data_IF_037636693870
#
_entry.id   IF_037636693870
#
_cell.length_a   1.000
_cell.length_b   1.000
_cell.length_c   1.000
_cell.angle_alpha   90.00
_cell.angle_beta   90.00
_cell.angle_gamma   90.00
#
_symmetry.space_group_name_H-M   'P 1'
#
loop_
_entity.id
_entity.type
_entity.pdbx_description
1 polymer ?
#
# COMPACT_ATOMS: atom_id res chain seq x y z
N UNK A 1 22.26 7.11 40.02
CA UNK A 1 21.49 6.13 39.70
C UNK A 1 21.76 6.65 38.22
N UNK A 2 22.69 5.21 37.32
CA UNK A 2 23.04 5.33 35.35
C UNK A 2 22.05 4.31 36.01
N UNK A 3 21.51 3.97 34.16
CA UNK A 3 21.30 2.96 33.36
C UNK A 3 19.52 3.52 32.75
N UNK A 4 19.65 3.65 32.04
CA UNK A 4 19.58 3.62 30.53
C UNK A 4 17.96 3.04 30.52
N UNK A 5 17.84 3.68 28.76
CA UNK A 5 16.52 3.47 28.13
C UNK A 5 16.32 4.41 27.22
N UNK A 6 17.13 5.11 26.25
CA UNK A 6 16.63 5.29 24.80
C UNK A 6 17.70 4.33 24.30
N UNK A 7 17.13 3.99 23.08
CA UNK A 7 16.35 4.37 22.11
C UNK A 7 15.12 3.52 22.00
N UNK A 8 14.42 2.94 21.97
CA UNK A 8 13.55 2.21 21.46
C UNK A 8 12.38 2.35 20.61
N UNK A 9 12.85 3.43 19.50
CA UNK A 9 12.55 3.65 18.39
C UNK A 9 12.38 2.35 17.57
N UNK A 10 11.55 1.18 17.48
CA UNK A 10 11.08 0.39 16.66
C UNK A 10 11.81 0.66 15.57
N UNK A 11 12.98 -0.23 15.09
CA UNK A 11 13.54 0.03 14.04
C UNK A 11 12.70 -0.22 12.84
N UNK A 12 12.66 0.19 12.15
CA UNK A 12 11.53 -0.21 10.90
C UNK A 12 11.98 -1.53 10.66
N UNK A 13 11.55 -2.69 10.29
CA UNK A 13 11.97 -3.73 10.00
C UNK A 13 12.39 -3.50 8.21
N UNK A 14 13.90 -3.46 8.56
CA UNK A 14 14.43 -2.65 6.97
C UNK A 14 13.47 -3.74 6.07
N UNK A 15 13.54 -4.93 6.34
CA UNK A 15 12.90 -6.14 5.19
C UNK A 15 11.51 -5.90 4.55
N UNK A 16 10.72 -4.46 5.06
CA UNK A 16 9.84 -4.24 4.78
C UNK A 16 9.71 -3.41 3.34
N UNK A 17 10.90 -2.50 3.49
CA UNK A 17 11.16 -1.65 2.17
C UNK A 17 11.85 -1.78 1.35
N UNK A 18 12.88 -3.39 1.30
CA UNK A 18 13.72 -4.07 0.39
C UNK A 18 12.79 -3.96 -1.11
N UNK A 19 11.61 -3.44 -1.27
CA UNK A 19 11.35 -3.20 -2.57
C UNK A 19 10.32 -1.92 -2.58
N UNK A 20 10.65 -1.23 -3.30
CA UNK A 20 9.42 -0.16 -3.88
C UNK A 20 8.02 -0.28 -4.36
N UNK A 21 7.40 0.42 -3.96
CA UNK A 21 6.19 0.54 -4.47
C UNK A 21 5.86 0.35 -5.78
N UNK A 22 6.59 0.67 -6.07
CA UNK A 22 6.19 0.93 -7.96
C UNK A 22 7.34 -0.38 -8.54
N UNK A 23 8.40 -0.98 -7.87
CA UNK A 23 8.89 -1.75 -7.74
C UNK A 23 8.27 -3.34 -7.98
N UNK A 24 7.34 -3.31 -6.84
CA UNK A 24 6.07 -4.41 -6.33
C UNK A 24 5.17 -4.19 -7.70
N UNK A 25 4.33 -3.17 -7.89
CA UNK A 25 3.47 -3.11 -8.77
C UNK A 25 3.87 -3.17 -9.80
N UNK A 26 5.14 -3.08 -10.42
CA UNK A 26 5.76 -3.20 -11.82
C UNK A 26 5.88 -4.92 -12.06
N UNK A 27 6.09 -5.87 -11.11
CA UNK A 27 6.10 -6.99 -10.79
C UNK A 27 4.65 -7.84 -11.17
N UNK A 28 3.32 -7.27 -10.32
CA UNK A 28 2.70 -7.37 -10.21
C UNK A 28 1.94 -7.28 -12.02
N UNK A 29 2.43 -6.00 -12.43
CA UNK A 29 1.40 -6.28 -13.73
C UNK A 29 2.11 -7.11 -15.18
N UNK A 30 3.61 -7.49 -14.91
CA UNK A 30 4.40 -8.69 -15.30
C UNK A 30 3.43 -10.38 -14.67
N UNK A 31 2.92 -10.09 -13.82
CA UNK A 31 2.07 -11.54 -13.07
C UNK A 31 1.30 -12.26 -13.79
N UNK A 32 1.31 -13.30 -14.16
CA UNK A 32 0.39 -14.27 -14.83
C UNK A 32 -1.46 -14.60 -13.97
N UNK A 33 -0.60 -14.75 -12.87
CA UNK A 33 -1.92 -14.12 -11.83
C UNK A 33 -1.85 -13.18 -10.69
N UNK A 34 -2.04 -12.22 -10.77
CA UNK A 34 -2.16 -10.93 -10.06
C UNK A 34 -3.07 -11.71 -8.68
N UNK A 35 -4.13 -11.84 -8.34
CA UNK A 35 -4.97 -12.62 -7.88
C UNK A 35 -3.83 -13.14 -6.43
N UNK A 36 -3.07 -14.18 -6.60
CA UNK A 36 -2.08 -14.62 -6.00
C UNK A 36 -1.21 -13.77 -5.15
N UNK A 37 -0.59 -12.81 -6.42
CA UNK A 37 1.02 -12.05 -6.45
C UNK A 37 0.23 -11.05 -5.06
N UNK A 38 -0.59 -10.61 -5.12
CA UNK A 38 -1.59 -9.59 -3.99
C UNK A 38 -1.72 -10.01 -2.60
N UNK A 39 -2.18 -11.61 -2.80
CA UNK A 39 -2.96 -12.06 -1.32
C UNK A 39 -1.23 -12.33 -0.91
N UNK A 40 -0.42 -12.44 -1.72
CA UNK A 40 0.75 -13.25 -1.06
C UNK A 40 1.40 -12.25 -0.08
N UNK A 41 1.68 -10.78 -1.22
CA UNK A 41 2.04 -9.78 -0.39
C UNK A 41 1.56 -9.20 1.08
N UNK A 42 0.21 -9.22 0.74
CA UNK A 42 -1.31 -8.70 1.83
C UNK A 42 -0.50 -9.97 2.79
N UNK A 43 -0.61 -11.57 3.12
CA UNK A 43 -0.04 -11.97 3.94
C UNK A 43 1.04 -12.13 4.86
N UNK A 44 2.07 -11.87 3.41
CA UNK A 44 3.68 -11.77 4.04
C UNK A 44 3.50 -10.18 4.95
N UNK A 45 3.30 -9.25 5.03
CA UNK A 45 3.21 -7.93 5.30
C UNK A 45 2.02 -7.12 6.06
N UNK A 46 1.04 -7.85 5.77
CA UNK A 46 0.14 -7.44 7.12
C UNK A 46 0.00 -7.66 8.60
N UNK A 47 1.27 -9.11 8.86
CA UNK A 47 1.37 -9.70 10.13
C UNK A 47 2.54 -8.77 10.64
N UNK A 48 3.49 -8.38 9.65
CA UNK A 48 4.33 -7.47 10.48
C UNK A 48 3.93 -5.83 10.39
N UNK A 49 3.09 -5.93 9.97
CA UNK A 49 2.84 -4.13 10.52
C UNK A 49 1.82 -4.52 11.57
N UNK A 50 0.63 -5.65 11.74
CA UNK A 50 -0.50 -5.14 13.00
C UNK A 50 0.11 -6.12 13.88
N UNK A 51 0.36 -7.02 13.84
CA UNK A 51 0.84 -8.15 14.87
C UNK A 51 2.21 -8.44 15.61
N UNK A 52 2.64 -7.10 15.76
CA UNK A 52 4.17 -6.68 16.27
C UNK A 52 4.19 -6.77 17.73
N UNK A 53 2.95 -6.77 18.59
CA UNK A 53 2.95 -7.51 19.70
C UNK A 53 1.70 -6.40 20.64
N UNK A 54 1.77 -6.53 21.92
CA UNK A 54 0.55 -5.98 22.55
C UNK A 54 0.09 -4.70 22.37
N UNK A 55 1.37 -4.14 22.38
CA UNK A 55 1.53 -1.79 22.26
C UNK A 55 1.11 -1.86 20.74
N UNK A 56 -0.40 -1.67 20.41
CA UNK A 56 -0.02 -0.94 18.89
C UNK A 56 0.12 0.53 19.00
N UNK A 57 0.68 0.78 17.84
CA UNK A 57 1.08 2.27 17.59
C UNK A 57 0.68 2.22 16.06
N UNK A 58 -0.47 3.13 16.19
CA UNK A 58 -1.66 3.24 15.34
C UNK A 58 -1.04 3.90 14.10
N UNK A 59 -0.49 5.49 14.29
CA UNK A 59 0.08 6.24 13.48
C UNK A 59 1.28 5.49 12.34
N UNK A 60 1.91 4.87 13.24
CA UNK A 60 3.33 3.91 12.10
C UNK A 60 2.74 2.97 11.26
N UNK A 61 2.07 1.54 11.83
CA UNK A 61 0.87 1.15 11.36
C UNK A 61 0.24 1.70 10.08
N UNK A 62 -0.29 2.84 9.83
CA UNK A 62 -0.92 3.23 8.95
C UNK A 62 -0.32 4.02 7.96
N UNK A 63 1.31 4.53 8.53
CA UNK A 63 1.98 4.83 7.84
C UNK A 63 2.67 4.15 7.03
N UNK A 64 3.05 2.49 7.69
CA UNK A 64 3.74 1.36 7.04
C UNK A 64 2.58 0.73 6.16
N UNK A 65 1.33 1.04 6.74
CA UNK A 65 0.01 -0.04 5.50
C UNK A 65 -0.04 1.37 4.47
N UNK A 66 -0.02 2.27 4.31
CA UNK A 66 -0.06 3.29 3.03
C UNK A 66 1.37 3.20 2.51
N UNK A 67 2.36 2.59 2.66
CA UNK A 67 3.43 2.26 2.10
C UNK A 67 3.40 0.97 1.37
N UNK A 68 3.57 0.14 2.00
CA UNK A 68 3.58 -1.03 1.72
C UNK A 68 2.28 -1.81 1.36
N UNK A 69 1.42 -1.52 1.75
CA UNK A 69 0.20 -2.42 1.45
C UNK A 69 -0.55 -1.43 0.24
N UNK A 70 -1.16 -0.27 0.48
CA UNK A 70 -1.53 0.73 -0.56
C UNK A 70 -0.87 0.92 -1.77
N UNK A 71 0.20 1.47 -1.45
CA UNK A 71 1.36 2.54 -2.21
C UNK A 71 1.49 1.49 -3.61
N UNK A 72 2.09 -0.28 -3.35
CA UNK A 72 1.63 -0.86 -4.66
C UNK A 72 0.28 -0.95 -5.98
N UNK A 73 -0.46 -0.76 -4.85
CA UNK A 73 -1.69 -1.16 -5.61
C UNK A 73 -2.00 0.67 -6.35
N UNK A 74 -1.73 1.39 -5.26
CA UNK A 74 -1.85 2.86 -6.58
C UNK A 74 -1.50 2.88 -7.66
N UNK A 75 0.28 2.37 -7.39
CA UNK A 75 1.07 2.50 -8.74
C UNK A 75 0.41 1.46 -9.65
N UNK A 76 -0.28 0.44 -9.46
CA UNK A 76 -0.49 -0.31 -9.95
C UNK A 76 -1.58 -0.27 -11.46
N UNK A 77 -2.69 0.56 -9.98
CA UNK A 77 -4.02 1.07 -11.03
C UNK A 77 -3.16 2.13 -11.51
N UNK A 78 -2.55 3.11 -11.08
CA UNK A 78 -2.29 4.34 -12.08
C UNK A 78 -1.36 3.84 -13.35
N UNK A 79 -0.91 3.35 -13.39
CA UNK A 79 0.54 2.47 -14.04
C UNK A 79 1.20 3.39 -14.42
N UNK A 80 1.69 4.42 -13.28
CA UNK A 80 2.90 5.64 -13.46
C UNK A 80 2.00 6.34 -11.77
N UNK A 81 3.51 7.37 -11.42
CA UNK A 81 3.60 7.76 -10.09
C UNK A 81 1.90 8.01 -9.77
N UNK A 82 1.41 7.88 -8.90
CA UNK A 82 -0.07 7.75 -8.24
C UNK A 82 -0.20 9.30 -7.79
N UNK A 83 1.00 10.22 -7.48
CA UNK A 83 0.49 11.79 -7.91
C UNK A 83 0.32 12.47 -9.20
N UNK A 84 0.73 11.37 -10.22
CA UNK A 84 0.14 12.21 -11.49
C UNK A 84 -0.49 11.20 -11.92
N UNK A 85 -0.88 9.79 -11.80
CA UNK A 85 -2.14 9.46 -12.65
C UNK A 85 -3.37 9.47 -11.66
N UNK A 86 -3.65 9.31 -10.23
CA UNK A 86 -5.15 10.09 -9.87
C UNK A 86 -6.07 11.26 -10.21
N UNK A 87 -5.29 12.49 -10.58
CA UNK A 87 -5.58 13.54 -11.33
C UNK A 87 -6.16 13.05 -12.94
N UNK A 88 -4.79 12.13 -13.24
CA UNK A 88 -5.98 12.07 -14.83
C UNK A 88 -6.41 10.71 -14.80
N UNK A 89 -6.73 10.37 -14.53
CA UNK A 89 -8.19 9.08 -13.64
C UNK A 89 -8.82 10.06 -13.76
N UNK A 90 -9.27 10.96 -12.39
CA UNK A 90 -10.01 11.76 -11.93
C UNK A 90 -10.79 12.51 -13.47
N UNK A 91 -9.69 13.54 -14.40
CA UNK A 91 -10.24 14.10 -15.33
C UNK A 91 -10.40 13.23 -16.63
N UNK A 92 -9.79 11.84 -16.63
CA UNK A 92 -10.40 11.15 -17.82
C UNK A 92 -11.58 10.61 -17.48
N UNK A 93 -12.63 10.76 -15.70
CA UNK A 93 -13.82 9.92 -15.38
C UNK A 93 -14.65 11.01 -15.84
N UNK A 94 -15.18 10.30 -16.99
CA UNK A 94 -16.21 11.23 -18.08
C UNK A 94 -17.86 10.05 -18.11
N UNK A 95 -18.36 10.38 -16.72
CA UNK A 95 -19.66 9.23 -16.69
C UNK A 95 -20.52 9.65 -17.89
N UNK A 96 -21.10 8.83 -18.62
CA UNK A 96 -21.95 8.63 -19.88
C UNK A 96 -23.14 9.14 -19.08
N UNK A 97 -23.80 10.44 -19.99
CA UNK A 97 -24.70 11.15 -19.81
C UNK A 97 -25.86 10.17 -19.79
N UNK A 98 -25.89 8.87 -19.95
CA UNK A 98 -27.02 7.97 -19.57
C UNK A 98 -27.17 7.09 -17.93
N UNK A 99 -25.84 7.48 -17.45
CA UNK A 99 -25.88 7.00 -16.04
C UNK A 99 -26.82 7.75 -14.94
N UNK A 100 -27.99 7.05 -14.83
CA UNK A 100 -28.98 7.72 -14.29
C UNK A 100 -30.32 7.93 -14.85
N UNK A 101 -30.37 7.21 -15.76
CA UNK A 101 -32.28 7.82 -16.92
C UNK A 101 -32.52 6.53 -17.29
N UNK A 102 -31.92 5.09 -16.50
CA UNK A 102 -32.54 3.76 -16.45
C UNK A 102 -33.10 3.62 -15.56
N UNK A 103 -33.08 4.28 -14.48
CA UNK A 103 -34.33 3.99 -13.26
C UNK A 103 -35.39 5.04 -13.32
N UNK A 104 -36.61 4.54 -13.66
CA UNK A 104 -37.67 5.26 -13.32
C UNK A 104 -38.94 4.32 -12.70
#
# INVERSE_FOLDING_TARGET
MASEMEPEVQAIDRSLLECSAEEIAGKWLQATDLTREVYQHLAHCVPKIYCRGPNPFPQKEDTLAQHILLGPMEWYICGEDPALGFPKLEQANKPSHLCGRVFK
#
